data_IF_950032886216
#
_entry.id   IF_950032886216
#
_cell.length_a   1.000
_cell.length_b   1.000
_cell.length_c   1.000
_cell.angle_alpha   90.00
_cell.angle_beta   90.00
_cell.angle_gamma   90.00
#
_symmetry.space_group_name_H-M   'P 1'
#
loop_
_entity.id
_entity.type
_entity.pdbx_description
1 polymer ?
#
# COMPACT_ATOMS: atom_id res chain seq x y z
N UNK A 1 41.21 6.41 16.20
CA UNK A 1 40.77 6.45 14.10
C UNK A 1 40.32 7.65 13.65
N UNK A 2 40.81 7.72 12.38
CA UNK A 2 40.99 9.11 11.28
C UNK A 2 39.48 9.27 11.42
N UNK A 3 38.95 9.89 11.80
CA UNK A 3 37.73 10.32 11.41
C UNK A 3 37.30 9.97 9.56
N UNK A 4 36.68 9.22 9.22
CA UNK A 4 36.04 9.12 7.80
C UNK A 4 35.33 10.44 7.47
N UNK A 5 35.45 11.05 6.62
CA UNK A 5 34.83 12.14 5.54
C UNK A 5 34.12 11.29 4.53
N UNK A 6 32.50 11.37 5.15
CA UNK A 6 31.52 10.68 3.87
C UNK A 6 31.59 11.74 2.58
N UNK A 7 30.73 11.33 1.28
CA UNK A 7 30.92 12.28 0.04
C UNK A 7 29.70 13.09 0.29
N UNK A 8 29.01 13.63 1.82
CA UNK A 8 28.05 14.36 1.66
C UNK A 8 28.49 15.57 2.52
N UNK A 9 29.41 15.25 3.48
CA UNK A 9 30.59 16.12 4.35
C UNK A 9 30.90 16.36 3.22
N UNK A 10 31.77 16.08 2.36
CA UNK A 10 32.98 16.55 1.35
C UNK A 10 32.35 17.85 0.13
N UNK A 11 30.56 16.98 0.34
CA UNK A 11 30.10 18.12 -1.11
C UNK A 11 29.66 19.38 -0.14
N UNK A 12 29.21 19.25 1.07
CA UNK A 12 29.42 20.53 1.59
C UNK A 12 30.26 21.02 1.83
N UNK A 13 31.94 20.51 1.80
CA UNK A 13 33.05 21.73 1.66
C UNK A 13 33.22 21.88 0.41
N UNK A 14 32.89 21.77 -0.55
CA UNK A 14 33.64 22.36 -2.10
C UNK A 14 32.04 22.80 -3.07
N UNK A 15 31.45 23.02 -2.46
CA UNK A 15 30.24 24.10 -2.55
C UNK A 15 29.57 24.72 -1.72
N UNK A 16 28.95 25.79 -2.00
CA UNK A 16 28.20 27.07 -0.95
C UNK A 16 26.99 26.26 -0.32
N UNK A 17 26.82 26.28 1.00
CA UNK A 17 25.93 25.35 1.85
C UNK A 17 26.24 26.18 3.47
N UNK A 18 25.41 26.02 3.95
CA UNK A 18 24.74 26.95 5.23
C UNK A 18 26.13 26.37 6.37
N UNK A 19 26.52 25.38 6.29
CA UNK A 19 27.98 24.55 7.23
C UNK A 19 29.09 24.91 6.61
N UNK A 20 29.41 24.98 5.31
CA UNK A 20 30.48 25.15 4.30
C UNK A 20 31.74 25.67 5.21
N UNK A 21 31.62 26.35 5.59
CA UNK A 21 33.05 27.40 6.95
C UNK A 21 33.06 26.16 7.88
N UNK A 22 32.34 25.55 8.81
CA UNK A 22 32.35 24.34 9.39
C UNK A 22 33.21 23.24 9.06
N UNK A 23 32.94 22.51 7.77
CA UNK A 23 32.83 21.33 7.26
C UNK A 23 34.73 22.13 6.67
N UNK A 24 34.87 22.97 6.23
CA UNK A 24 36.64 23.90 5.91
C UNK A 24 37.23 24.00 7.47
N UNK A 25 36.94 24.28 7.78
CA UNK A 25 37.55 24.61 8.94
C UNK A 25 37.72 23.00 9.93
N UNK A 26 36.80 21.98 9.50
CA UNK A 26 37.43 20.81 10.09
C UNK A 26 38.26 19.92 9.26
N UNK A 27 37.73 20.12 8.41
CA UNK A 27 39.13 19.64 7.44
C UNK A 27 40.29 20.08 7.38
N UNK A 28 40.91 21.35 7.97
CA UNK A 28 41.85 21.76 7.97
C UNK A 28 42.68 21.73 9.42
N UNK A 29 41.56 21.88 9.99
CA UNK A 29 42.37 21.06 12.09
C UNK A 29 42.37 19.79 11.52
N UNK A 30 42.13 18.93 11.22
CA UNK A 30 42.42 17.47 10.46
C UNK A 30 44.09 17.31 11.00
N UNK A 31 44.42 16.64 11.91
CA UNK A 31 45.98 16.41 11.73
C UNK A 31 46.69 14.71 10.75
N UNK A 32 45.82 14.37 9.84
CA UNK A 32 46.16 13.88 9.42
C UNK A 32 45.66 13.91 7.98
N UNK A 33 45.93 13.60 6.57
CA UNK A 33 45.21 13.35 5.18
C UNK A 33 44.02 12.67 5.47
N UNK A 34 43.08 13.04 4.45
CA UNK A 34 41.89 12.75 4.79
C UNK A 34 41.77 11.42 3.48
N UNK A 35 40.90 10.22 3.61
CA UNK A 35 41.05 9.19 3.09
C UNK A 35 40.26 9.81 1.61
N UNK A 36 40.86 9.57 0.34
CA UNK A 36 40.05 10.16 -0.76
C UNK A 36 39.88 8.61 -1.82
N UNK A 37 39.00 7.69 -1.37
CA UNK A 37 38.85 6.84 -2.85
C UNK A 37 38.84 6.90 -3.63
N UNK A 38 38.45 5.60 -5.14
CA UNK A 38 37.93 5.64 -5.83
C UNK A 38 36.44 6.47 -5.80
N UNK A 39 35.81 5.77 -5.30
CA UNK A 39 34.34 6.23 -4.99
C UNK A 39 33.61 7.42 -4.52
N UNK A 40 34.62 7.83 -3.75
CA UNK A 40 34.51 9.51 -3.61
C UNK A 40 34.52 10.18 -4.54
N UNK A 41 35.76 9.71 -5.40
CA UNK A 41 35.89 11.12 -6.29
C UNK A 41 35.06 10.75 -7.48
N UNK A 42 34.49 9.64 -7.47
CA UNK A 42 33.07 9.18 -8.50
C UNK A 42 31.93 9.63 -8.27
N UNK A 43 31.32 9.36 -6.91
CA UNK A 43 29.81 10.01 -6.45
C UNK A 43 30.47 11.91 -6.02
N UNK A 44 31.68 12.15 -5.15
CA UNK A 44 31.40 13.99 -5.10
C UNK A 44 31.60 14.97 -6.77
N UNK A 45 31.85 14.10 -7.70
CA UNK A 45 31.48 14.58 -8.93
C UNK A 45 30.42 15.20 -9.34
N UNK A 46 29.75 13.98 -9.23
CA UNK A 46 28.44 13.51 -9.43
C UNK A 46 27.40 14.33 -8.78
N UNK A 47 27.66 14.19 -7.51
CA UNK A 47 26.74 15.33 -6.46
C UNK A 47 26.70 16.51 -6.53
N UNK A 48 28.48 17.31 -6.92
CA UNK A 48 28.49 18.38 -7.19
C UNK A 48 27.70 18.85 -8.69
N UNK A 49 27.73 18.11 -9.67
CA UNK A 49 26.91 18.20 -11.14
C UNK A 49 24.99 18.16 -11.25
N UNK A 50 24.69 17.42 -9.79
CA UNK A 50 23.53 17.42 -9.22
C UNK A 50 23.17 18.72 -8.79
N UNK A 51 24.18 19.14 -8.25
CA UNK A 51 23.67 20.31 -7.84
C UNK A 51 23.48 21.67 -8.63
N UNK A 52 24.08 21.54 -9.75
CA UNK A 52 24.14 22.29 -10.46
C UNK A 52 22.80 22.27 -11.48
N UNK A 53 22.34 21.00 -12.09
CA UNK A 53 20.64 20.63 -12.23
C UNK A 53 19.67 21.46 -11.20
N UNK A 54 19.96 21.07 -10.13
CA UNK A 54 19.38 21.74 -8.90
C UNK A 54 19.05 23.54 -9.01
N UNK A 55 20.21 24.07 -9.76
CA UNK A 55 20.07 25.64 -9.32
C UNK A 55 20.87 25.92 -8.22
N UNK A 56 21.09 24.96 -7.53
CA UNK A 56 22.01 25.30 -5.90
C UNK A 56 23.57 26.03 -6.53
N UNK A 57 23.67 25.48 -7.52
CA UNK A 57 25.10 26.30 -7.68
C UNK A 57 25.23 26.31 -9.15
N UNK A 58 25.87 27.25 -9.91
CA UNK A 58 26.79 27.48 -11.08
C UNK A 58 27.29 26.81 -11.44
N UNK A 59 27.28 26.83 -13.01
CA UNK A 59 28.30 25.76 -14.14
C UNK A 59 29.75 25.82 -13.40
N UNK A 60 30.19 27.53 -13.48
CA UNK A 60 31.15 28.23 -13.43
C UNK A 60 32.12 27.40 -11.51
N UNK A 61 30.79 27.57 -10.76
CA UNK A 61 31.57 27.24 -9.14
C UNK A 61 31.08 26.08 -9.34
N UNK A 62 30.68 24.91 -9.62
CA UNK A 62 31.46 23.63 -10.29
C UNK A 62 33.01 23.22 -11.07
N UNK A 63 33.25 24.23 -11.49
CA UNK A 63 34.25 24.36 -12.06
C UNK A 63 35.64 24.66 -11.13
N UNK A 64 35.34 25.86 -10.13
CA UNK A 64 35.80 26.32 -9.39
C UNK A 64 36.35 24.96 -8.08
N UNK A 65 35.14 24.55 -7.66
CA UNK A 65 35.28 23.05 -6.66
C UNK A 65 35.72 22.05 -7.17
N UNK A 66 35.91 21.61 -8.60
CA UNK A 66 36.95 20.67 -9.01
C UNK A 66 38.02 20.93 -8.81
N UNK A 67 38.23 22.54 -9.52
CA UNK A 67 39.54 22.63 -8.86
C UNK A 67 40.64 22.43 -7.61
N UNK A 68 39.78 22.89 -7.04
CA UNK A 68 39.88 23.19 -5.17
C UNK A 68 39.99 21.80 -4.67
N UNK A 69 39.14 20.61 -5.68
CA UNK A 69 39.68 19.21 -4.97
C UNK A 69 41.10 18.95 -5.08
N UNK A 70 41.02 19.38 -6.88
CA UNK A 70 42.52 18.67 -7.43
C UNK A 70 43.84 19.38 -6.61
N UNK A 71 43.49 20.65 -6.08
CA UNK A 71 44.48 21.18 -4.98
C UNK A 71 44.41 20.93 -3.52
N UNK A 72 43.75 20.35 -3.15
CA UNK A 72 43.61 19.68 -1.89
C UNK A 72 44.59 18.06 -1.69
N UNK A 73 44.29 17.93 -3.09
CA UNK A 73 45.15 16.53 -3.02
C UNK A 73 46.11 16.45 -3.32
N UNK A 74 47.00 17.60 -4.30
CA UNK A 74 47.96 17.95 -4.34
C UNK A 74 49.23 18.41 -2.77
N UNK A 75 47.81 19.31 -1.85
CA UNK A 75 48.33 19.65 -1.03
C UNK A 75 48.14 18.94 0.69
N UNK A 76 48.08 17.59 0.09
CA UNK A 76 48.13 15.61 0.90
C UNK A 76 46.68 16.71 2.01
N UNK A 77 45.51 17.60 1.77
CA UNK A 77 45.05 17.53 2.48
C UNK A 77 43.58 16.31 2.77
N UNK A 78 43.41 15.77 1.34
CA UNK A 78 43.06 14.52 0.66
C UNK A 78 44.29 13.69 0.04
N UNK A 79 44.11 12.54 0.66
CA UNK A 79 45.03 11.10 0.42
C UNK A 79 44.32 10.14 -0.70
N UNK A 80 45.05 10.06 -1.60
CA UNK A 80 44.17 8.67 -2.85
C UNK A 80 44.67 7.56 -1.72
N UNK A 81 43.36 7.02 -1.24
CA UNK A 81 43.64 5.82 -0.27
C UNK A 81 43.14 4.44 -1.60
N UNK A 82 43.50 3.68 -2.11
CA UNK A 82 43.08 2.57 -2.92
C UNK A 82 42.37 1.30 -1.60
N UNK A 83 41.31 1.11 -2.15
CA UNK A 83 40.59 0.33 -1.61
C UNK A 83 40.59 -1.42 -1.87
N UNK A 84 41.31 -2.01 -0.84
CA UNK A 84 41.76 -3.33 -1.20
C UNK A 84 40.63 -4.14 -1.75
N UNK A 85 40.38 -4.44 -2.32
CA UNK A 85 38.85 -4.88 -2.92
C UNK A 85 38.95 -6.85 -2.33
N UNK A 86 40.22 -7.07 -2.95
CA UNK A 86 40.47 -8.75 -1.98
C UNK A 86 40.52 -8.95 -1.24
N UNK A 87 40.65 -8.00 -0.33
CA UNK A 87 41.16 -8.12 0.81
C UNK A 87 39.76 -7.61 1.94
N UNK A 88 38.94 -6.85 1.62
CA UNK A 88 37.57 -6.50 2.06
C UNK A 88 36.83 -7.70 1.49
N UNK A 89 36.34 -8.33 0.29
CA UNK A 89 35.80 -9.44 -0.20
C UNK A 89 36.18 -10.97 0.73
N UNK A 90 37.54 -10.88 1.12
CA UNK A 90 37.84 -12.45 1.92
C UNK A 90 37.93 -12.15 3.05
N UNK A 91 37.76 -10.34 3.40
CA UNK A 91 37.03 -10.42 4.87
C UNK A 91 35.24 -10.59 4.79
N UNK A 92 35.12 -9.84 4.18
CA UNK A 92 33.27 -10.49 4.16
C UNK A 92 33.15 -12.15 3.50
N UNK A 93 33.59 -12.87 3.03
CA UNK A 93 33.68 -14.18 3.23
C UNK A 93 33.79 -14.94 4.37
N UNK A 94 34.62 -14.17 5.09
CA UNK A 94 35.33 -15.07 6.44
C UNK A 94 33.74 -14.19 7.24
N UNK A 95 33.23 -13.70 7.49
CA UNK A 95 31.99 -12.81 8.25
C UNK A 95 31.29 -13.59 7.59
N UNK A 96 30.67 -13.82 6.19
CA UNK A 96 29.74 -14.79 5.66
C UNK A 96 29.65 -16.10 6.31
N UNK A 97 30.84 -16.68 6.40
CA UNK A 97 31.20 -17.97 7.34
C UNK A 97 30.90 -17.94 8.43
N UNK A 98 30.96 -17.03 9.15
CA UNK A 98 30.43 -17.19 10.49
C UNK A 98 28.88 -17.50 10.79
N UNK A 99 28.17 -16.19 9.78
CA UNK A 99 26.68 -15.94 9.77
C UNK A 99 26.19 -16.84 9.09
N UNK A 100 26.68 -17.11 7.76
CA UNK A 100 25.39 -17.53 6.47
C UNK A 100 24.82 -19.25 7.33
N UNK A 101 25.95 -19.77 7.70
CA UNK A 101 26.20 -21.13 8.23
C UNK A 101 24.72 -21.18 9.76
N UNK A 102 25.29 -20.40 10.11
CA UNK A 102 24.20 -20.29 11.32
C UNK A 102 22.83 -19.49 11.27
N UNK A 103 22.71 -18.78 10.59
CA UNK A 103 21.43 -17.80 10.24
C UNK A 103 20.82 -18.16 8.78
N UNK A 104 20.99 -18.90 8.48
CA UNK A 104 20.61 -19.17 6.84
C UNK A 104 20.64 -18.09 5.91
N UNK A 105 20.60 -17.38 6.04
CA UNK A 105 21.11 -15.96 4.91
C UNK A 105 22.58 -15.87 4.43
N UNK A 106 22.54 -15.76 3.32
CA UNK A 106 23.72 -15.04 2.46
C UNK A 106 23.92 -13.49 2.67
N UNK A 107 25.17 -13.57 2.79
CA UNK A 107 25.64 -11.73 2.96
C UNK A 107 25.36 -11.05 2.12
N UNK A 108 24.89 -11.24 0.95
CA UNK A 108 23.82 -10.70 0.33
C UNK A 108 22.92 -10.37 -0.01
N UNK A 109 21.92 -11.03 1.28
CA UNK A 109 20.79 -10.53 1.08
C UNK A 109 19.83 -9.24 2.35
N UNK A 110 21.43 -8.68 2.09
CA UNK A 110 21.39 -6.90 2.76
C UNK A 110 21.36 -5.74 1.33
N UNK A 111 20.35 -5.36 1.47
CA UNK A 111 19.75 -4.25 0.67
C UNK A 111 20.07 -2.49 1.31
N UNK A 112 21.03 -2.06 1.43
CA UNK A 112 21.68 -1.00 1.82
C UNK A 112 21.25 0.40 0.74
N UNK A 113 20.31 1.10 1.61
CA UNK A 113 19.53 2.19 1.33
C UNK A 113 19.94 3.03 1.91
N UNK A 114 20.02 5.06 1.46
CA UNK A 114 19.95 5.55 2.21
C UNK A 114 18.48 6.34 1.85
N UNK A 115 17.84 7.71 2.00
CA UNK A 115 16.78 7.89 1.96
C UNK A 115 16.05 8.23 0.52
N UNK A 116 17.19 8.36 -0.68
CA UNK A 116 16.66 8.06 -1.94
C UNK A 116 16.48 7.28 -2.45
N UNK A 117 16.71 5.91 -2.04
CA UNK A 117 15.72 4.45 -2.26
C UNK A 117 14.30 4.48 -2.18
N UNK A 118 13.64 5.86 -1.02
CA UNK A 118 12.63 5.38 -0.23
C UNK A 118 11.76 6.34 -1.40
N UNK A 119 12.53 6.95 -2.63
CA UNK A 119 11.68 7.53 -3.59
C UNK A 119 11.36 6.79 -5.09
N UNK A 120 9.85 6.16 -5.44
CA UNK A 120 9.94 6.04 -6.74
C UNK A 120 10.48 4.00 -6.52
N UNK A 121 10.41 3.39 -5.78
CA UNK A 121 10.61 1.97 -5.77
C UNK A 121 10.32 1.48 -4.75
N UNK A 122 10.15 -0.10 -5.31
CA UNK A 122 9.03 -1.37 -4.47
C UNK A 122 9.79 -2.03 -3.74
N UNK A 123 9.96 -2.35 -2.70
CA UNK A 123 10.81 -3.05 -1.77
C UNK A 123 9.93 -4.02 -1.84
N UNK A 124 8.79 -5.02 -2.31
CA UNK A 124 8.08 -5.90 -1.68
C UNK A 124 8.54 -7.51 -1.35
N UNK A 125 9.95 -7.56 -1.88
CA UNK A 125 10.70 -8.68 -2.07
C UNK A 125 11.55 -8.79 -0.37
N UNK A 126 11.93 -7.68 -0.34
CA UNK A 126 12.23 -7.37 1.35
C UNK A 126 11.09 -8.00 2.84
N UNK A 127 11.70 -8.77 3.72
CA UNK A 127 10.15 -9.02 4.07
C UNK A 127 11.27 -8.34 5.89
N UNK A 128 12.43 -7.97 5.85
CA UNK A 128 13.00 -7.29 7.08
C UNK A 128 13.28 -5.77 6.72
N UNK A 129 13.34 -4.94 7.57
CA UNK A 129 13.14 -3.40 7.72
C UNK A 129 14.45 -3.49 8.77
N UNK A 130 15.41 -2.85 8.71
CA UNK A 130 16.67 -2.12 9.43
C UNK A 130 16.75 -0.31 9.49
N UNK A 131 15.81 0.31 10.53
CA UNK A 131 16.27 1.43 10.33
C UNK A 131 17.50 2.11 11.51
N UNK A 132 18.66 2.37 10.41
CA UNK A 132 19.95 2.69 11.22
C UNK A 132 19.83 4.37 11.79
N UNK A 133 19.54 4.73 11.42
CA UNK A 133 19.05 6.37 11.72
C UNK A 133 17.24 6.47 11.91
N UNK A 134 16.66 7.14 12.63
CA UNK A 134 14.99 7.07 12.91
C UNK A 134 15.10 8.84 12.39
N UNK A 135 14.46 8.89 11.16
CA UNK A 135 13.79 10.34 10.65
C UNK A 135 12.93 10.94 11.69
N UNK A 136 13.35 12.50 11.76
CA UNK A 136 12.85 13.35 12.49
C UNK A 136 11.06 13.62 12.11
N UNK A 137 11.11 13.26 10.87
CA UNK A 137 9.40 13.28 10.31
C UNK A 137 8.87 12.54 10.24
N UNK A 138 7.86 11.66 11.17
CA UNK A 138 7.33 10.55 11.55
C UNK A 138 6.61 10.04 10.07
N UNK A 139 6.05 11.09 9.05
CA UNK A 139 5.69 10.53 7.74
C UNK A 139 6.73 10.04 7.03
N UNK A 140 8.16 10.35 7.18
CA UNK A 140 9.32 10.03 6.08
C UNK A 140 9.17 8.15 6.66
N UNK A 141 9.76 7.73 8.12
CA UNK A 141 9.41 6.54 8.41
C UNK A 141 8.21 5.51 8.39
N UNK A 142 6.78 5.86 8.28
CA UNK A 142 5.59 5.42 7.70
C UNK A 142 5.75 5.30 6.61
N UNK A 143 6.80 6.09 5.35
CA UNK A 143 6.92 5.87 3.64
C UNK A 143 7.51 4.75 3.51
N UNK A 144 9.23 4.48 4.53
CA UNK A 144 9.94 3.63 4.42
C UNK A 144 9.24 2.42 4.71
N UNK A 145 8.34 2.51 5.55
CA UNK A 145 7.63 1.30 5.64
C UNK A 145 6.76 0.66 4.51
N UNK A 146 6.08 1.44 4.35
CA UNK A 146 5.34 1.46 3.34
C UNK A 146 5.58 0.89 1.81
N UNK A 147 6.94 0.90 1.83
CA UNK A 147 7.92 0.76 0.54
C UNK A 147 8.21 -1.05 0.36
N UNK A 148 7.48 -1.71 1.83
CA UNK A 148 8.12 -3.06 1.46
C UNK A 148 6.58 -4.13 2.07
N UNK A 149 6.16 -3.11 2.91
CA UNK A 149 4.79 -3.53 3.43
C UNK A 149 3.24 -2.93 2.73
N UNK A 150 3.46 -3.87 0.94
CA UNK A 150 2.57 -3.55 0.09
C UNK A 150 1.74 -4.76 -0.55
N UNK A 151 0.62 -4.23 -1.17
CA UNK A 151 -0.05 -5.20 -1.73
C UNK A 151 1.13 -6.08 -2.90
N UNK A 152 1.31 -7.53 -2.73
CA UNK A 152 2.31 -8.16 -3.53
C UNK A 152 3.28 -8.89 -2.55
N UNK A 153 3.49 -8.20 -1.47
CA UNK A 153 4.02 -9.23 -0.19
C UNK A 153 4.06 -10.41 -0.02
N UNK A 154 4.97 -11.62 -0.15
CA UNK A 154 4.87 -12.66 0.21
C UNK A 154 4.89 -13.32 1.52
N UNK A 155 5.95 -12.59 2.44
CA UNK A 155 5.96 -13.02 3.81
C UNK A 155 4.89 -12.71 4.42
N UNK A 156 4.42 -13.82 5.12
CA UNK A 156 3.40 -13.54 6.20
C UNK A 156 3.83 -12.09 7.21
N UNK A 157 4.92 -11.98 7.70
CA UNK A 157 4.98 -10.91 8.17
C UNK A 157 6.36 -10.04 8.01
N UNK A 158 6.29 -8.53 7.90
CA UNK A 158 7.56 -8.00 7.68
C UNK A 158 7.95 -7.51 9.21
N UNK A 159 9.46 -7.29 9.54
CA UNK A 159 9.62 -7.28 10.46
C UNK A 159 10.56 -6.23 10.52
N UNK A 160 10.20 -4.68 11.11
CA UNK A 160 10.81 -3.45 11.60
C UNK A 160 12.00 -3.37 12.68
N UNK A 161 12.93 -3.23 12.26
CA UNK A 161 14.07 -3.38 13.53
C UNK A 161 14.45 -1.14 13.38
N UNK A 162 14.48 -0.77 14.58
CA UNK A 162 14.98 0.60 15.15
C UNK A 162 16.13 0.75 15.79
N UNK A 163 17.40 1.15 15.12
CA UNK A 163 18.47 1.78 16.05
C UNK A 163 17.78 2.78 16.98
N UNK A 164 18.28 2.71 18.42
CA UNK A 164 17.94 4.10 18.94
C UNK A 164 19.33 3.99 20.15
N UNK A 165 19.86 4.91 19.81
CA UNK A 165 20.51 5.19 21.00
C UNK A 165 20.34 5.90 22.02
N UNK A 166 20.58 4.73 23.38
CA UNK A 166 19.71 5.40 24.80
C UNK A 166 20.53 6.80 25.00
N UNK A 167 19.74 7.37 25.89
CA UNK A 167 19.63 8.50 26.39
C UNK A 167 20.17 9.59 25.84
N UNK A 168 19.86 9.24 24.17
CA UNK A 168 19.60 10.59 22.87
C UNK A 168 18.30 11.52 23.42
N UNK A 169 18.16 12.39 22.43
CA UNK A 169 17.04 13.14 22.34
C UNK A 169 15.68 12.59 21.16
N UNK A 170 16.72 11.30 20.09
CA UNK A 170 16.05 10.55 19.32
C UNK A 170 15.30 9.74 20.38
N UNK A 171 15.99 8.90 21.28
CA UNK A 171 15.07 8.41 22.04
C UNK A 171 13.82 8.59 23.01
N UNK A 172 14.13 9.76 23.87
CA UNK A 172 12.99 10.04 24.65
C UNK A 172 12.17 10.91 23.94
N UNK A 173 12.42 12.09 22.70
CA UNK A 173 11.03 12.68 21.98
C UNK A 173 10.67 11.89 20.73
N UNK A 174 11.43 11.39 20.18
CA UNK A 174 10.95 10.90 18.85
C UNK A 174 10.52 9.71 18.72
N UNK A 175 11.30 8.91 19.29
CA UNK A 175 11.08 7.59 19.33
C UNK A 175 10.04 6.72 19.86
N UNK A 176 9.72 7.81 21.48
CA UNK A 176 8.36 7.69 22.25
C UNK A 176 7.17 8.00 21.56
N UNK A 177 7.64 8.90 21.15
CA UNK A 177 6.26 9.86 20.40
C UNK A 177 5.93 9.31 19.21
N UNK A 178 6.49 8.69 18.44
CA UNK A 178 6.05 7.55 17.14
C UNK A 178 5.34 6.25 17.86
N UNK A 179 6.28 5.70 18.57
CA UNK A 179 5.66 4.03 19.14
C UNK A 179 4.27 4.79 19.93
N UNK A 180 4.29 5.95 20.73
CA UNK A 180 2.74 6.03 21.14
C UNK A 180 2.09 6.58 20.21
N UNK A 181 2.28 6.92 18.64
CA UNK A 181 1.17 7.00 17.41
C UNK A 181 1.08 5.97 16.97
N UNK A 182 1.38 4.49 17.46
CA UNK A 182 1.40 3.59 16.68
C UNK A 182 1.82 3.31 14.84
N UNK A 183 3.31 3.93 14.84
CA UNK A 183 3.56 4.32 13.53
C UNK A 183 4.23 3.05 13.25
N UNK A 184 4.66 1.92 14.01
CA UNK A 184 5.76 1.10 14.24
C UNK A 184 4.38 -0.32 14.29
N UNK A 185 3.18 -0.19 14.54
CA UNK A 185 2.35 -1.47 14.82
C UNK A 185 0.90 -1.83 14.50
N UNK A 186 0.44 -0.28 13.53
CA UNK A 186 -1.06 -0.48 12.62
C UNK A 186 -0.72 -0.28 11.15
N UNK A 187 -1.17 -0.22 10.34
CA UNK A 187 -1.21 0.43 9.51
C UNK A 187 -1.62 1.89 9.33
N UNK A 188 -0.85 2.85 9.22
CA UNK A 188 -1.36 4.34 10.03
C UNK A 188 -1.71 4.97 8.58
N UNK A 189 -2.79 4.40 7.42
CA UNK A 189 -3.51 4.63 6.18
C UNK A 189 -3.73 6.35 6.65
N UNK A 190 -4.95 5.99 7.37
CA UNK A 190 -5.54 7.76 8.26
C UNK A 190 -4.90 8.37 8.85
N UNK A 191 -3.80 8.31 9.62
CA UNK A 191 -2.99 9.19 10.37
C UNK A 191 -1.74 10.09 9.26
N UNK A 192 -1.78 9.35 7.93
CA UNK A 192 -1.09 10.33 7.04
C UNK A 192 -1.21 11.65 6.58
N UNK A 193 -2.81 12.05 6.78
CA UNK A 193 -2.83 13.90 7.07
C UNK A 193 -2.70 14.49 8.23
N UNK A 194 -2.36 13.80 9.17
CA UNK A 194 -2.37 14.22 10.80
C UNK A 194 -0.89 14.26 10.54
N UNK A 195 0.30 13.26 10.79
CA UNK A 195 1.72 13.21 10.63
C UNK A 195 1.99 14.33 9.14
N UNK A 196 1.59 14.14 7.97
CA UNK A 196 1.72 14.94 6.96
C UNK A 196 1.68 16.44 6.98
N UNK A 197 0.68 17.19 7.93
CA UNK A 197 0.34 18.37 8.11
C UNK A 197 1.66 18.59 9.21
N UNK A 198 2.65 19.52 8.53
CA UNK A 198 4.17 19.80 9.13
C UNK A 198 4.04 20.46 10.97
N UNK A 199 2.83 20.28 11.61
CA UNK A 199 2.69 20.73 13.05
C UNK A 199 3.58 19.49 13.96
N UNK A 200 3.49 18.16 13.92
CA UNK A 200 3.93 17.30 14.82
C UNK A 200 5.41 17.60 14.23
N UNK A 201 5.81 17.45 13.40
CA UNK A 201 7.33 17.18 13.24
C UNK A 201 8.18 18.54 13.59
N UNK A 202 7.59 20.11 13.58
CA UNK A 202 8.18 21.54 14.01
C UNK A 202 7.81 21.30 15.52
N UNK A 203 6.62 20.65 16.02
CA UNK A 203 6.66 21.00 17.29
C UNK A 203 7.67 20.14 18.07
N UNK A 204 7.98 19.07 17.65
CA UNK A 204 8.89 17.79 18.54
C UNK A 204 10.50 18.58 18.17
N UNK A 205 10.68 19.22 16.76
CA UNK A 205 12.21 19.71 16.41
C UNK A 205 12.17 21.03 17.05
N UNK A 206 11.18 21.42 17.46
CA UNK A 206 11.38 22.90 18.50
C UNK A 206 11.97 22.78 19.76
N UNK A 207 11.12 21.38 20.66
CA UNK A 207 11.22 20.37 21.80
C UNK A 207 12.61 20.27 22.18
N UNK A 208 13.38 19.33 20.57
CA UNK A 208 14.60 18.99 20.62
C UNK A 208 15.43 20.39 20.58
N UNK A 209 15.16 21.32 20.20
CA UNK A 209 16.55 22.15 19.80
C UNK A 209 16.17 23.50 21.37
N UNK A 210 14.97 23.45 21.81
CA UNK A 210 15.22 23.67 23.18
C UNK A 210 16.22 23.97 24.41
N UNK A 211 16.93 24.80 24.56
CA UNK A 211 18.28 24.70 25.92
C UNK A 211 17.52 24.50 27.45
N UNK A 212 15.82 24.99 27.22
CA UNK A 212 15.61 25.51 28.71
C UNK A 212 14.80 24.70 29.28
N UNK A 213 14.66 23.45 28.34
CA UNK A 213 13.49 22.15 29.11
C UNK A 213 14.50 21.19 29.54
N UNK A 214 13.90 20.86 30.65
CA UNK A 214 14.89 19.41 31.56
C UNK A 214 14.20 18.13 30.74
N UNK A 215 15.08 17.25 30.18
CA UNK A 215 14.35 16.03 29.64
C UNK A 215 13.46 15.74 30.13
N UNK A 216 12.92 15.66 31.73
CA UNK A 216 11.08 15.11 31.99
C UNK A 216 10.13 15.72 31.55
N UNK A 217 10.86 17.24 31.03
CA UNK A 217 9.81 18.38 30.24
C UNK A 217 9.58 18.04 29.16
N UNK A 218 10.37 17.89 28.62
CA UNK A 218 10.53 17.49 26.94
C UNK A 218 9.73 16.72 26.40
N UNK A 219 10.38 15.67 27.62
CA UNK A 219 9.20 14.25 27.05
C UNK A 219 7.33 14.13 27.58
N UNK A 220 7.65 14.97 29.13
CA UNK A 220 6.07 14.96 29.05
C UNK A 220 5.41 16.02 27.69
N UNK A 221 6.02 16.91 27.38
CA UNK A 221 5.60 17.99 25.93
C UNK A 221 5.17 16.83 24.97
N UNK A 222 6.75 16.17 24.51
CA UNK A 222 6.64 15.58 23.37
C UNK A 222 5.32 14.33 23.20
N UNK A 223 5.05 13.63 24.34
CA UNK A 223 3.71 13.13 24.97
C UNK A 223 2.09 13.44 24.53
N UNK A 224 2.49 15.13 24.94
CA UNK A 224 1.10 15.74 24.80
C UNK A 224 1.29 15.92 23.44
N UNK A 225 1.98 16.26 22.62
CA UNK A 225 1.49 16.55 21.13
C UNK A 225 1.35 14.79 20.45
N UNK A 226 1.99 13.65 21.20
CA UNK A 226 1.27 12.49 20.58
C UNK A 226 -0.26 12.39 20.71
N UNK A 227 -0.55 12.96 22.04
CA UNK A 227 -1.98 12.38 22.43
C UNK A 227 -3.15 13.60 21.93
N UNK A 228 -2.18 14.66 21.07
CA UNK A 228 -3.07 15.30 20.53
C UNK A 228 -3.30 15.15 19.14
N UNK A 229 -2.03 14.62 18.36
CA UNK A 229 -2.12 14.28 17.66
C UNK A 229 -3.50 12.78 17.20
N UNK A 230 -3.01 12.33 18.35
CA UNK A 230 -4.20 11.11 18.22
C UNK A 230 -5.74 11.33 18.43
N UNK A 231 -5.87 12.45 19.18
CA UNK A 231 -7.25 12.98 19.26
C UNK A 231 -7.73 13.54 17.73
N UNK A 232 -6.74 13.98 17.35
CA UNK A 232 -7.25 14.54 16.10
C UNK A 232 -7.82 13.36 14.46
N UNK A 233 -6.27 12.18 14.79
CA UNK A 233 -7.01 11.54 14.15
C UNK A 233 -8.65 10.58 14.75
N UNK A 234 -8.75 10.59 16.02
CA UNK A 234 -9.81 10.04 16.74
C UNK A 234 -11.18 10.64 16.23
N UNK A 235 -10.99 12.07 16.12
CA UNK A 235 -12.10 12.90 15.41
C UNK A 235 -12.07 12.92 14.23
N UNK A 236 -11.20 13.10 13.65
CA UNK A 236 -11.31 12.63 11.91
C UNK A 236 -11.94 11.20 11.84
N UNK A 237 -11.33 10.33 11.94
CA UNK A 237 -11.99 8.93 11.84
C UNK A 237 -13.48 8.89 12.79
N UNK A 238 -14.05 9.77 13.29
CA UNK A 238 -15.53 10.06 13.88
C UNK A 238 -15.88 10.76 12.72
N UNK A 239 -15.52 11.89 12.60
CA UNK A 239 -16.36 12.39 11.58
C UNK A 239 -16.09 12.00 9.95
N UNK A 240 -15.40 10.62 9.57
CA UNK A 240 -15.38 10.32 8.51
C UNK A 240 -16.67 8.81 8.61
N UNK A 241 -16.44 8.60 10.01
CA UNK A 241 -17.51 7.32 10.42
C UNK A 241 -18.82 8.08 10.30
N UNK A 242 -19.14 9.01 11.20
CA UNK A 242 -20.69 10.42 11.10
C UNK A 242 -21.13 10.46 9.71
N UNK A 243 -20.41 10.88 8.56
CA UNK A 243 -19.82 11.58 7.40
C UNK A 243 -20.05 10.42 6.41
N UNK A 244 -19.23 9.25 6.96
CA UNK A 244 -19.94 7.91 6.27
C UNK A 244 -21.13 7.07 6.75
N UNK A 245 -21.83 7.79 7.92
CA UNK A 245 -22.70 6.99 8.23
C UNK A 245 -24.17 7.75 7.36
N UNK A 246 -23.91 9.36 7.33
CA UNK A 246 -24.49 10.24 5.93
C UNK A 246 -24.59 9.46 4.59
N UNK A 247 -23.49 9.05 4.23
CA UNK A 247 -23.55 8.05 3.13
C UNK A 247 -23.70 6.68 2.91
N UNK A 248 -23.76 6.26 4.29
CA UNK A 248 -24.37 4.44 4.40
C UNK A 248 -23.39 3.38 3.54
N UNK A 249 -22.41 3.65 2.77
CA UNK A 249 -21.95 3.13 1.42
C UNK A 249 -20.57 1.84 2.66
N UNK A 250 -19.84 2.39 3.72
CA UNK A 250 -19.03 1.22 4.60
C UNK A 250 -19.19 0.82 5.85
N UNK A 251 -21.08 0.75 5.98
CA UNK A 251 -21.55 0.03 6.88
C UNK A 251 -22.19 -1.45 6.44
N UNK A 252 -22.92 -1.09 5.25
CA UNK A 252 -23.72 -2.58 4.75
C UNK A 252 -22.71 -3.16 3.99
N UNK A 253 -21.56 -2.92 3.36
CA UNK A 253 -19.79 -3.90 2.79
C UNK A 253 -19.45 -4.11 3.81
N UNK A 254 -19.25 -3.63 4.87
CA UNK A 254 -18.33 -4.58 5.94
C UNK A 254 -19.45 -5.24 7.02
N UNK A 255 -20.69 -5.21 7.28
CA UNK A 255 -21.59 -6.22 8.09
C UNK A 255 -21.70 -7.34 6.69
N UNK A 256 -21.97 -7.21 4.93
CA UNK A 256 -22.07 -8.07 4.70
C UNK A 256 -20.59 -9.20 4.19
N UNK A 257 -19.61 -8.43 4.01
CA UNK A 257 -18.37 -8.94 4.44
C UNK A 257 -17.70 -9.94 5.69
N UNK A 258 -18.35 -9.35 6.41
CA UNK A 258 -17.89 -9.80 7.70
C UNK A 258 -19.38 -11.35 8.03
N UNK A 259 -20.49 -11.01 7.34
CA UNK A 259 -21.32 -12.11 7.22
C UNK A 259 -20.84 -12.80 6.22
N UNK A 260 -20.44 -12.85 5.27
CA UNK A 260 -19.61 -13.53 3.85
C UNK A 260 -18.12 -14.69 4.60
N UNK A 261 -17.85 -13.67 5.09
CA UNK A 261 -16.80 -14.23 6.08
C UNK A 261 -16.75 -15.13 7.06
N UNK A 262 -17.79 -15.13 7.65
CA UNK A 262 -18.38 -15.63 8.89
C UNK A 262 -19.17 -17.46 8.48
N UNK A 263 -20.25 -16.75 7.75
CA UNK A 263 -20.64 -17.93 6.09
C UNK A 263 -19.65 -19.03 5.61
N UNK A 264 -18.27 -18.76 5.35
CA UNK A 264 -17.26 -19.46 4.86
C UNK A 264 -17.28 -19.78 3.33
N UNK A 265 -19.20 -19.38 2.94
CA UNK A 265 -19.28 -18.79 1.32
C UNK A 265 -18.67 -17.97 0.34
N UNK A 266 -17.58 -18.75 -0.15
CA UNK A 266 -17.48 -17.37 -1.28
C UNK A 266 -18.54 -17.58 -2.49
N UNK A 267 -18.77 -16.65 -3.36
CA UNK A 267 -20.00 -16.99 -4.33
C UNK A 267 -18.50 -16.66 -5.46
N UNK A 268 -18.52 -17.45 -6.12
CA UNK A 268 -17.56 -17.38 -7.57
C UNK A 268 -17.73 -16.47 -8.10
N UNK A 269 -16.92 -15.79 -8.99
CA UNK A 269 -17.42 -15.19 -9.98
C UNK A 269 -18.66 -15.74 -11.21
N UNK A 270 -18.05 -16.36 -11.75
CA UNK A 270 -19.44 -17.65 -12.53
C UNK A 270 -20.51 -17.70 -12.12
N UNK A 271 -20.44 -18.11 -10.84
CA UNK A 271 -22.24 -18.41 -10.01
C UNK A 271 -22.82 -17.07 -10.11
N UNK A 272 -22.46 -16.01 -9.85
CA UNK A 272 -22.83 -14.77 -9.66
C UNK A 272 -23.48 -13.89 -10.74
N UNK A 273 -22.55 -14.55 -12.02
CA UNK A 273 -22.77 -13.93 -13.71
C UNK A 273 -24.02 -15.18 -14.11
N UNK A 274 -23.88 -16.69 -13.45
CA UNK A 274 -24.64 -17.41 -14.21
C UNK A 274 -25.96 -16.95 -13.44
N UNK A 275 -26.12 -16.44 -12.73
CA UNK A 275 -27.68 -16.03 -11.85
C UNK A 275 -28.26 -14.94 -12.30
N UNK A 276 -27.07 -13.94 -12.32
CA UNK A 276 -27.48 -12.91 -13.04
C UNK A 276 -28.37 -13.41 -14.37
N UNK A 277 -27.49 -13.98 -15.42
CA UNK A 277 -27.77 -14.26 -16.36
C UNK A 277 -29.32 -15.23 -16.11
N UNK A 278 -29.09 -15.86 -15.31
CA UNK A 278 -31.26 -16.69 -15.42
C UNK A 278 -32.09 -15.55 -15.17
N UNK A 279 -31.93 -14.65 -14.25
CA UNK A 279 -32.40 -13.51 -13.93
C UNK A 279 -33.24 -12.89 -15.02
N UNK A 280 -32.60 -12.50 -15.83
CA UNK A 280 -32.21 -11.65 -17.26
C UNK A 280 -33.15 -12.42 -18.39
N UNK A 281 -33.28 -13.94 -18.25
CA UNK A 281 -33.28 -14.46 -18.96
C UNK A 281 -34.74 -15.05 -18.80
N UNK A 282 -35.29 -14.02 -18.35
CA UNK A 282 -36.86 -14.70 -18.06
C UNK A 282 -37.61 -13.40 -18.70
N UNK A 283 -39.25 -13.88 -18.98
CA UNK A 283 -40.05 -13.44 -19.61
C UNK A 283 -40.11 -11.49 -19.12
N UNK A 284 -40.40 -11.68 -18.00
CA UNK A 284 -40.44 -10.37 -16.96
C UNK A 284 -39.40 -9.30 -17.39
N UNK A 285 -38.12 -9.83 -17.47
CA UNK A 285 -37.10 -9.02 -17.57
C UNK A 285 -36.15 -8.81 -18.57
N UNK A 286 -36.35 -9.79 -19.99
CA UNK A 286 -36.21 -9.88 -21.07
C UNK A 286 -34.85 -8.98 -21.71
N UNK A 287 -33.50 -9.75 -20.72
CA UNK A 287 -32.37 -9.31 -20.77
C UNK A 287 -31.03 -9.53 -21.20
N UNK A 288 -29.91 -9.42 -21.57
CA UNK A 288 -29.34 -10.10 -22.14
C UNK A 288 -27.35 -9.83 -21.61
N UNK A 289 -27.00 -10.74 -21.33
CA UNK A 289 -25.66 -10.10 -21.14
C UNK A 289 -24.39 -10.98 -21.90
N UNK A 290 -24.23 -9.93 -23.25
CA UNK A 290 -23.09 -10.57 -23.95
C UNK A 290 -21.56 -10.61 -23.74
N UNK A 291 -20.57 -10.90 -23.79
CA UNK A 291 -19.54 -11.00 -23.53
C UNK A 291 -19.23 -9.84 -24.69
N UNK A 292 -17.76 -9.11 -24.31
CA UNK A 292 -17.75 -8.13 -25.52
C UNK A 292 -16.64 -8.55 -26.36
N UNK A 293 -16.75 -8.05 -28.07
CA UNK A 293 -15.07 -8.73 -28.73
C UNK A 293 -14.10 -8.68 -28.56
N UNK A 294 -13.57 -7.49 -28.07
CA UNK A 294 -12.58 -7.06 -27.14
C UNK A 294 -11.33 -7.53 -26.25
N UNK A 295 -12.44 -7.69 -25.12
CA UNK A 295 -11.97 -8.17 -23.83
C UNK A 295 -12.93 -9.27 -23.42
N UNK A 296 -12.75 -10.32 -23.06
CA UNK A 296 -13.72 -11.66 -22.83
C UNK A 296 -14.10 -11.43 -20.82
N UNK A 297 -13.19 -10.69 -20.31
CA UNK A 297 -14.18 -10.27 -18.77
C UNK A 297 -14.62 -9.31 -18.95
N UNK A 298 -15.34 -8.80 -20.15
CA UNK A 298 -16.52 -6.88 -20.02
C UNK A 298 -17.40 -7.86 -20.57
N UNK A 299 -18.27 -7.63 -20.17
CA UNK A 299 -19.89 -7.99 -21.02
C UNK A 299 -20.75 -6.78 -21.03
N UNK A 300 -21.55 -6.56 -21.66
CA UNK A 300 -22.68 -5.97 -22.70
C UNK A 300 -23.88 -6.16 -21.65
N UNK A 301 -24.83 -5.46 -20.70
CA UNK A 301 -26.11 -5.80 -20.75
C UNK A 301 -26.65 -5.13 -21.15
N UNK A 302 -27.61 -5.39 -21.98
CA UNK A 302 -28.51 -5.32 -22.54
C UNK A 302 -30.15 -5.21 -21.70
N UNK A 303 -31.10 -4.44 -21.94
CA UNK A 303 -32.17 -4.11 -21.78
C UNK A 303 -33.25 -3.77 -22.75
N UNK A 304 -34.49 -4.81 -22.56
CA UNK A 304 -35.53 -3.82 -23.65
C UNK A 304 -36.10 -3.09 -22.49
N UNK A 305 -37.23 -2.45 -23.14
CA UNK A 305 -37.83 -1.12 -22.83
C UNK A 305 -38.78 -1.57 -21.82
N UNK A 306 -39.26 -2.33 -22.02
CA UNK A 306 -40.37 -3.18 -20.79
C UNK A 306 -39.28 -3.69 -19.31
N UNK A 307 -38.34 -4.38 -19.44
CA UNK A 307 -37.33 -4.06 -18.83
C UNK A 307 -37.25 -3.08 -17.67
N UNK A 308 -36.32 -2.60 -18.52
CA UNK A 308 -35.38 -1.17 -18.14
C UNK A 308 -37.07 -0.50 -17.19
N UNK A 309 -38.23 -0.19 -17.30
CA UNK A 309 -39.63 0.07 -16.46
C UNK A 309 -39.90 -0.55 -15.59
N UNK A 310 -39.76 -1.61 -15.54
CA UNK A 310 -40.04 -3.38 -14.70
C UNK A 310 -38.95 -2.82 -13.47
N UNK A 311 -37.59 -2.69 -13.63
CA UNK A 311 -36.68 -2.90 -12.95
C UNK A 311 -36.63 -1.31 -12.33
N UNK A 312 -36.32 -0.53 -13.03
CA UNK A 312 -36.90 1.05 -11.96
C UNK A 312 -37.85 1.25 -11.73
N UNK A 313 -39.12 0.52 -11.60
CA UNK A 313 -40.38 0.56 -11.23
C UNK A 313 -39.72 -0.28 -9.41
N UNK A 314 -39.18 -1.45 -9.61
CA UNK A 314 -39.04 -2.11 -8.10
C UNK A 314 -37.66 -1.28 -7.52
N UNK A 315 -36.96 -0.65 -8.07
CA UNK A 315 -35.46 0.43 -7.68
C UNK A 315 -36.46 1.27 -6.98
N UNK A 316 -37.52 1.92 -7.41
CA UNK A 316 -38.13 2.96 -6.50
C UNK A 316 -38.56 2.94 -4.95
N UNK A 317 -38.65 1.84 -4.34
CA UNK A 317 -38.99 1.43 -2.74
C UNK A 317 -37.30 1.79 -2.92
N UNK A 318 -36.07 1.49 -3.07
CA UNK A 318 -35.18 1.49 -2.62
C UNK A 318 -34.23 3.00 -2.36
N UNK A 319 -34.44 3.07 -1.17
CA UNK A 319 -33.53 4.37 -0.65
C UNK A 319 -32.05 4.52 -1.70
N UNK A 320 -32.24 5.78 -2.27
CA UNK A 320 -30.74 6.11 -2.67
C UNK A 320 -29.71 6.13 -2.01
N UNK A 321 -29.08 5.10 -1.35
CA UNK A 321 -27.66 5.04 -0.39
C UNK A 321 -26.76 4.98 -1.27
N UNK A 322 -26.73 4.37 -2.38
CA UNK A 322 -25.73 4.07 -3.50
C UNK A 322 -25.31 4.41 -4.53
N UNK A 323 -23.94 4.14 -4.76
CA UNK A 323 -23.51 5.07 -5.93
C UNK A 323 -23.91 4.02 -7.05
N UNK A 324 -23.34 3.00 -6.72
CA UNK A 324 -23.72 2.44 -7.54
C UNK A 324 -25.58 2.29 -8.17
N UNK A 325 -26.46 2.20 -7.43
CA UNK A 325 -28.27 2.07 -7.44
C UNK A 325 -27.75 3.27 -8.60
N UNK A 326 -27.33 4.27 -7.80
CA UNK A 326 -27.68 6.00 -8.59
C UNK A 326 -27.09 5.99 -10.06
N UNK A 327 -25.51 5.39 -10.14
CA UNK A 327 -25.39 5.24 -11.42
C UNK A 327 -26.69 4.14 -12.37
N UNK A 328 -26.78 2.89 -12.16
CA UNK A 328 -27.57 1.89 -12.72
C UNK A 328 -29.23 2.96 -12.73
N UNK A 329 -29.66 3.43 -11.73
CA UNK A 329 -31.20 4.06 -12.44
C UNK A 329 -30.97 5.01 -13.48
N UNK A 330 -29.60 5.92 -13.00
CA UNK A 330 -29.63 6.97 -14.34
C UNK A 330 -29.51 6.10 -15.65
N UNK A 331 -28.51 5.57 -15.58
CA UNK A 331 -28.88 4.32 -16.76
C UNK A 331 -30.17 3.84 -17.39
N UNK A 332 -30.75 3.20 -16.40
CA UNK A 332 -32.20 2.54 -16.78
C UNK A 332 -32.77 3.95 -17.43
N UNK A 333 -32.89 4.95 -16.44
CA UNK A 333 -33.79 6.22 -17.13
C UNK A 333 -32.97 6.69 -18.93
N UNK A 334 -31.71 6.52 -18.89
CA UNK A 334 -31.00 6.53 -19.86
C UNK A 334 -31.03 6.12 -21.48
N UNK A 335 -30.81 7.11 -22.87
CA UNK A 335 -30.90 6.15 -23.66
C UNK A 335 -29.73 5.39 -24.15
N UNK A 336 -28.95 5.30 -23.57
CA UNK A 336 -28.21 4.01 -23.49
C UNK A 336 -28.39 2.76 -24.28
N UNK A 337 -28.09 1.60 -25.79
CA UNK A 337 -28.35 0.86 -25.33
C UNK A 337 -27.50 -0.32 -24.70
N UNK A 338 -26.81 -0.21 -23.85
CA UNK A 338 -26.24 -1.30 -23.43
C UNK A 338 -25.44 -0.88 -22.33
N UNK A 339 -24.84 -1.52 -21.04
CA UNK A 339 -24.23 -1.15 -19.81
C UNK A 339 -22.97 -1.99 -20.08
N UNK A 340 -21.89 -1.00 -19.62
CA UNK A 340 -20.50 -2.14 -19.79
C UNK A 340 -20.36 -2.45 -18.41
N UNK A 341 -20.22 -3.92 -17.83
CA UNK A 341 -20.40 -4.60 -16.98
C UNK A 341 -18.88 -5.78 -16.80
N UNK A 342 -18.10 -5.53 -15.27
CA UNK A 342 -17.35 -6.59 -15.27
C UNK A 342 -17.50 -7.36 -14.26
N UNK A 343 -17.67 -8.45 -13.99
CA UNK A 343 -17.17 -9.30 -12.39
C UNK A 343 -15.82 -9.73 -11.97
N UNK A 344 -14.99 -9.05 -12.65
CA UNK A 344 -13.58 -8.89 -12.28
C UNK A 344 -13.35 -7.79 -11.23
N UNK A 345 -12.05 -7.78 -10.45
CA UNK A 345 -11.92 -6.80 -9.38
C UNK A 345 -10.53 -6.22 -10.23
N UNK A 346 -9.94 -7.07 -10.81
CA UNK A 346 -8.24 -6.37 -11.34
C UNK A 346 -8.80 -5.39 -12.71
N UNK A 347 -9.59 -5.98 -13.51
CA UNK A 347 -10.51 -5.53 -14.74
C UNK A 347 -10.84 -4.00 -14.47
N UNK A 348 -11.50 -3.64 -13.04
CA UNK A 348 -12.40 -3.06 -12.68
C UNK A 348 -11.74 -1.28 -12.47
N UNK A 349 -10.74 -1.97 -11.62
CA UNK A 349 -9.51 -1.32 -10.97
C UNK A 349 -9.13 -0.47 -12.29
N UNK A 350 -8.60 -1.61 -13.09
CA UNK A 350 -7.79 -0.58 -14.19
C UNK A 350 -8.83 0.39 -15.22
N UNK A 351 -10.18 0.01 -15.55
CA UNK A 351 -11.13 0.99 -16.01
C UNK A 351 -12.17 1.17 -15.24
N UNK A 352 -12.21 2.19 -14.71
CA UNK A 352 -13.14 2.87 -13.94
C UNK A 352 -14.65 3.27 -14.57
N UNK A 353 -14.51 3.14 -15.99
CA UNK A 353 -15.36 3.30 -16.55
C UNK A 353 -16.45 2.12 -16.81
N UNK A 354 -16.30 0.89 -16.31
CA UNK A 354 -16.74 -0.32 -16.16
C UNK A 354 -18.19 -0.17 -14.98
N UNK A 355 -18.86 -0.77 -14.94
CA UNK A 355 -19.68 -0.79 -13.88
C UNK A 355 -19.61 -2.32 -13.11
N UNK A 356 -18.44 -2.45 -12.39
CA UNK A 356 -18.36 -3.47 -11.40
C UNK A 356 -19.79 -4.05 -10.78
N UNK A 357 -19.92 -5.46 -11.26
CA UNK A 357 -20.98 -6.36 -10.44
C UNK A 357 -20.72 -7.21 -9.20
N UNK A 358 -20.84 -6.69 -8.19
CA UNK A 358 -20.56 -7.75 -6.89
C UNK A 358 -21.65 -7.96 -6.46
N UNK A 359 -22.01 -8.96 -5.31
CA UNK A 359 -23.26 -9.50 -4.67
C UNK A 359 -24.15 -8.61 -4.34
N UNK A 360 -23.40 -7.38 -3.92
CA UNK A 360 -24.22 -6.14 -3.22
C UNK A 360 -24.81 -5.20 -3.96
N UNK A 361 -24.39 -5.39 -5.81
CA UNK A 361 -25.11 -4.28 -6.90
C UNK A 361 -26.10 -4.86 -6.87
N UNK A 362 -26.98 -3.73 -7.01
CA UNK A 362 -28.50 -3.81 -7.18
C UNK A 362 -28.77 -4.86 -8.12
N UNK A 363 -28.54 -4.91 -8.98
CA UNK A 363 -28.55 -5.90 -10.34
C UNK A 363 -28.67 -7.37 -9.66
N UNK A 364 -27.58 -7.41 -8.80
CA UNK A 364 -27.13 -8.79 -8.06
C UNK A 364 -28.53 -8.68 -7.02
N UNK A 365 -28.85 -8.14 -6.11
CA UNK A 365 -29.92 -7.91 -5.37
C UNK A 365 -31.37 -7.85 -5.90
N UNK A 366 -31.55 -7.84 -6.71
CA UNK A 366 -32.59 -8.08 -7.72
C UNK A 366 -32.77 -9.15 -8.21
N UNK A 367 -32.14 -9.94 -8.54
CA UNK A 367 -31.85 -11.29 -8.91
C UNK A 367 -32.20 -12.19 -7.62
N UNK A 368 -31.51 -12.08 -6.67
CA UNK A 368 -31.45 -12.36 -5.52
C UNK A 368 -33.12 -12.69 -4.62
N UNK A 369 -33.52 -10.92 -5.10
CA UNK A 369 -34.78 -11.20 -4.07
C UNK A 369 -35.94 -12.07 -4.99
N UNK A 370 -35.75 -12.24 -6.06
CA UNK A 370 -36.72 -12.93 -7.46
C UNK A 370 -36.46 -14.18 -7.49
N UNK A 371 -35.10 -14.71 -6.93
CA UNK A 371 -35.00 -16.18 -6.32
C UNK A 371 -35.30 -16.99 -5.16
N UNK A 372 -35.37 -16.07 -4.28
CA UNK A 372 -35.29 -16.14 -2.34
C UNK A 372 -37.23 -16.55 -2.48
N UNK A 373 -38.28 -15.81 -3.19
CA UNK A 373 -39.45 -15.72 -3.17
C UNK A 373 -40.41 -16.96 -3.87
N UNK A 374 -39.48 -17.43 -4.82
CA UNK A 374 -39.33 -19.13 -5.55
C UNK A 374 -39.94 -20.08 -5.02
N UNK A 375 -41.75 -20.20 -4.81
CA UNK A 375 -42.11 -21.92 -4.93
C UNK A 375 -41.91 -23.22 -5.61
N UNK A 376 -41.57 -22.40 -6.58
CA UNK A 376 -41.05 -23.60 -7.70
C UNK A 376 -39.74 -24.20 -7.80
N UNK A 377 -39.81 -25.12 -7.63
CA UNK A 377 -38.00 -26.08 -7.59
C UNK A 377 -37.55 -25.41 -8.90
N UNK A 378 -36.00 -25.65 -8.96
CA UNK A 378 -35.04 -25.03 -9.55
C UNK A 378 -35.03 -26.43 -10.86
N UNK A 379 -35.80 -26.45 -12.05
CA UNK A 379 -35.41 -27.63 -12.77
C UNK A 379 -33.87 -27.22 -13.81
N UNK A 380 -33.15 -28.12 -13.89
CA UNK A 380 -31.80 -27.96 -14.86
C UNK A 380 -31.78 -28.98 -15.75
N UNK A 381 -31.95 -28.77 -17.15
CA UNK A 381 -31.87 -30.06 -17.74
C UNK A 381 -29.81 -30.40 -18.19
N UNK A 382 -29.71 -31.56 -17.90
CA UNK A 382 -28.44 -32.13 -17.98
C UNK A 382 -28.31 -32.79 -18.70
N UNK A 383 -27.96 -32.98 -19.65
CA UNK A 383 -27.22 -33.85 -20.76
C UNK A 383 -26.04 -34.69 -20.84
N UNK A 384 -26.24 -35.60 -20.47
CA UNK A 384 -24.95 -36.73 -20.18
C UNK A 384 -24.88 -37.69 -21.35
N UNK A 385 -23.54 -37.96 -21.60
CA UNK A 385 -23.47 -38.99 -22.32
C UNK A 385 -22.56 -40.07 -21.67
N UNK A 386 -23.19 -41.33 -21.67
CA UNK A 386 -23.02 -42.51 -20.88
C UNK A 386 -23.38 -43.79 -21.70
N UNK A 387 -22.43 -44.64 -21.62
CA UNK A 387 -22.55 -45.79 -22.52
C UNK A 387 -23.03 -47.23 -21.82
N UNK A 388 -23.38 -46.96 -20.24
CA UNK A 388 -24.21 -47.40 -19.75
C UNK A 388 -25.70 -47.98 -19.17
N UNK A 389 -26.23 -46.48 -19.85
CA UNK A 389 -27.84 -46.07 -19.70
C UNK A 389 -28.16 -46.20 -20.72
N UNK A 390 -29.37 -47.12 -20.76
CA UNK A 390 -30.16 -46.59 -21.69
C UNK A 390 -30.56 -45.03 -22.36
N UNK A 391 -30.68 -44.78 -23.76
CA UNK A 391 -30.98 -43.45 -24.02
C UNK A 391 -32.79 -43.35 -23.69
N UNK A 392 -33.06 -42.22 -22.80
CA UNK A 392 -33.91 -41.09 -22.44
C UNK A 392 -33.85 -40.20 -21.44
N UNK A 393 -35.14 -39.80 -21.28
CA UNK A 393 -35.27 -38.82 -20.14
C UNK A 393 -35.59 -38.79 -18.63
N UNK A 394 -34.29 -38.76 -18.15
CA UNK A 394 -34.26 -38.93 -16.78
C UNK A 394 -35.03 -38.22 -16.18
N UNK A 395 -35.69 -38.17 -14.96
CA UNK A 395 -36.34 -36.97 -13.92
C UNK A 395 -35.31 -37.41 -12.25
N UNK A 396 -34.56 -36.41 -11.97
CA UNK A 396 -34.08 -36.49 -10.78
C UNK A 396 -34.09 -35.31 -10.21
N UNK A 397 -34.55 -35.55 -8.88
CA UNK A 397 -35.02 -34.66 -7.52
C UNK A 397 -34.15 -34.55 -6.73
N UNK A 398 -33.31 -33.31 -5.91
CA UNK A 398 -32.34 -33.44 -5.35
C UNK A 398 -32.97 -32.23 -4.47
N UNK A 399 -32.73 -32.57 -2.72
CA UNK A 399 -33.17 -31.54 -1.79
C UNK A 399 -31.68 -31.33 -1.68
N UNK A 400 -31.62 -29.87 -1.37
CA UNK A 400 -30.55 -28.72 -0.59
C UNK A 400 -30.95 -29.03 0.60
N UNK A 401 -29.82 -29.71 1.76
CA UNK A 401 -29.68 -30.12 2.97
C UNK A 401 -28.39 -29.23 3.48
N UNK A 402 -29.33 -27.91 4.51
CA UNK A 402 -27.92 -27.10 5.17
C UNK A 402 -28.05 -28.01 6.65
N UNK A 403 -26.66 -28.38 7.01
CA UNK A 403 -26.28 -28.74 8.34
C UNK A 403 -26.09 -27.97 9.50
N UNK A 404 -26.91 -27.73 10.36
CA UNK A 404 -26.87 -27.21 11.85
C UNK A 404 -25.57 -27.85 12.66
N UNK A 405 -24.41 -26.85 12.06
CA UNK A 405 -23.08 -27.18 13.22
C UNK A 405 -22.56 -26.02 13.11
N UNK A 406 -21.44 -25.97 13.91
CA UNK A 406 -20.42 -25.07 14.14
C UNK A 406 -19.70 -24.34 13.02
N UNK A 407 -19.73 -25.10 11.83
CA UNK A 407 -19.57 -24.51 10.44
C UNK A 407 -20.71 -25.26 9.77
N UNK A 408 -21.79 -24.67 9.03
CA UNK A 408 -22.52 -25.12 8.47
C UNK A 408 -22.33 -25.21 6.81
N UNK A 409 -22.79 -26.60 6.62
CA UNK A 409 -22.37 -27.47 5.16
C UNK A 409 -23.87 -27.26 4.29
N UNK A 410 -24.01 -26.62 2.74
CA UNK A 410 -24.63 -27.08 1.80
C UNK A 410 -24.17 -28.00 0.96
N UNK A 411 -25.57 -29.13 1.25
CA UNK A 411 -24.82 -30.45 0.32
C UNK A 411 -26.46 -30.75 -0.57
N UNK A 412 -26.04 -30.80 -1.78
CA UNK A 412 -27.49 -31.99 -2.46
C UNK A 412 -27.43 -33.12 -2.30
N UNK A 413 -28.66 -33.43 -1.67
CA UNK A 413 -28.90 -34.84 -1.45
C UNK A 413 -29.82 -35.55 -2.59
N UNK A 414 -29.84 -36.17 -3.47
CA UNK A 414 -30.58 -37.07 -4.00
C UNK A 414 -31.76 -37.50 -3.40
N UNK A 415 -32.94 -37.33 -3.72
CA UNK A 415 -34.37 -37.85 -3.68
C UNK A 415 -34.22 -39.21 -4.06
N UNK A 416 -33.85 -40.58 -2.87
CA UNK A 416 -33.81 -41.90 -3.49
C UNK A 416 -35.03 -42.14 -4.12
#
# INVERSE_FOLDING_TARGET
MPAYADTSFLVRAYTPHADCHKALAWLQHAREPHPFTALHRHELRNAIRLRVFRGEITAEQRKLAFQEIESDLADNILTHTPIPWTDTFRESEDLAAIHTEKLGVRSFDILLSSEVGCEGLDYEFCDRLVNYDIPWNPMRLEQRIGRIDRFGQRSEKVLIFNFVTPGTVEERIFFRCFERLGIFRDTVGDCEEVLGEMSVTEQLLELARNPQLTPEQAEAKARQIADNALRVVEEQRRLEQEGGALLGLDQALADEAASAQAEGHFIALDELRDMIQLFLARPEFGGALEPDREQPVVYRLRLNKEARAALAGRLRSWQPRDRSLTAFRRWLDGAEPYLLVTFDQATAVEHRELSFITPVHPLARLATEAFKHRQQPFAAPLRVKNAEVPAGIYVFACDLWETVAIRPELRLVPLA
#
